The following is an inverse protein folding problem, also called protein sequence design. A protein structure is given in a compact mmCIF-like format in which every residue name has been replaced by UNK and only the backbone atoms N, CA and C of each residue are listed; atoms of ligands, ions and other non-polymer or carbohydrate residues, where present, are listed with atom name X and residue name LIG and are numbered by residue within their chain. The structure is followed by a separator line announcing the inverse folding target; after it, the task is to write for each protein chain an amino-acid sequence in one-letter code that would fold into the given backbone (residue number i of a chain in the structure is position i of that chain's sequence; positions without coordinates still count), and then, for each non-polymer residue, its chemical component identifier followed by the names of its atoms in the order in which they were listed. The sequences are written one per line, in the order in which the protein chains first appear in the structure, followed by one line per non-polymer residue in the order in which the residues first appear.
data_IF_576733768152
#
_entry.id   IF_576733768152
#
_cell.length_a   1.000
_cell.length_b   1.000
_cell.length_c   1.000
_cell.angle_alpha   90.00
_cell.angle_beta   90.00
_cell.angle_gamma   90.00
#
_symmetry.space_group_name_H-M   'P 1'
#
loop_
_entity.id
_entity.type
_entity.pdbx_description
1 polymer ?
#
# COMPACT_ATOMS: atom_id res chain seq x y z
N UNK A 1 22.96 39.33 -65.67
CA UNK A 1 21.95 38.63 -65.04
C UNK A 1 22.60 37.47 -64.33
N UNK A 2 23.42 37.27 -64.08
CA UNK A 2 23.69 36.03 -63.05
C UNK A 2 23.34 35.66 -61.31
N UNK A 3 22.99 37.30 -60.88
CA UNK A 3 23.10 37.25 -59.45
C UNK A 3 21.20 37.55 -59.17
N UNK A 4 20.70 37.46 -60.04
CA UNK A 4 18.92 37.36 -59.15
C UNK A 4 18.81 36.14 -59.37
N UNK A 5 19.15 35.03 -60.26
CA UNK A 5 18.78 33.60 -59.94
C UNK A 5 18.96 32.98 -58.88
N UNK A 6 20.31 33.40 -58.24
CA UNK A 6 21.17 33.25 -57.05
C UNK A 6 20.11 33.40 -55.77
N UNK A 7 19.75 34.46 -55.94
CA UNK A 7 18.61 35.19 -54.57
C UNK A 7 17.70 34.89 -54.52
N UNK A 8 16.52 34.23 -55.87
CA UNK A 8 15.47 33.41 -55.64
C UNK A 8 15.33 31.87 -55.47
N UNK A 9 17.02 31.02 -55.44
CA UNK A 9 16.79 29.78 -55.10
C UNK A 9 17.24 29.61 -53.50
N UNK A 10 18.09 30.46 -53.38
CA UNK A 10 17.92 30.70 -51.85
C UNK A 10 16.45 31.06 -50.59
N UNK A 11 15.47 32.13 -51.28
CA UNK A 11 14.32 32.15 -50.63
C UNK A 11 13.35 31.39 -50.79
N UNK A 12 13.22 30.62 -52.02
CA UNK A 12 12.28 29.63 -52.30
C UNK A 12 13.30 28.14 -51.26
N UNK A 13 14.30 27.98 -51.19
CA UNK A 13 15.00 27.11 -49.80
C UNK A 13 14.25 27.51 -48.66
N UNK A 14 14.23 28.56 -48.61
CA UNK A 14 14.21 29.05 -46.64
C UNK A 14 12.42 28.98 -46.40
N UNK A 15 12.00 29.22 -47.95
CA UNK A 15 10.27 29.15 -47.47
C UNK A 15 9.71 27.55 -47.47
N UNK A 16 10.51 27.04 -48.30
CA UNK A 16 10.39 25.28 -48.05
C UNK A 16 10.85 24.83 -46.73
N UNK A 17 11.68 25.24 -46.56
CA UNK A 17 11.99 24.79 -44.53
C UNK A 17 10.99 25.14 -43.57
N UNK A 18 10.46 26.16 -44.07
CA UNK A 18 9.29 27.19 -42.90
C UNK A 18 8.11 26.48 -43.16
N UNK A 19 7.68 26.00 -44.46
CA UNK A 19 6.71 25.59 -44.70
C UNK A 19 6.67 23.89 -44.33
N UNK A 20 7.97 23.00 -44.61
CA UNK A 20 7.79 22.03 -44.16
C UNK A 20 7.89 21.93 -42.65
N UNK A 21 8.58 22.71 -41.77
CA UNK A 21 8.75 22.43 -40.42
C UNK A 21 7.08 23.16 -39.65
N UNK A 22 6.36 24.08 -40.10
CA UNK A 22 4.75 23.95 -39.67
C UNK A 22 4.11 23.07 -40.28
N UNK A 23 4.27 22.48 -40.58
CA UNK A 23 3.95 20.74 -41.24
C UNK A 23 4.00 19.58 -39.98
N UNK A 24 5.49 19.71 -39.93
CA UNK A 24 5.59 18.56 -38.86
C UNK A 24 5.36 18.83 -37.55
N UNK A 25 5.26 19.95 -36.96
CA UNK A 25 5.10 20.67 -35.74
C UNK A 25 3.11 20.85 -35.69
N UNK A 26 2.70 20.73 -36.54
CA UNK A 26 1.21 20.45 -37.20
C UNK A 26 1.12 19.23 -36.81
N UNK A 27 1.82 18.27 -37.67
CA UNK A 27 1.63 16.65 -37.27
C UNK A 27 1.93 16.31 -35.72
N UNK A 28 2.83 16.73 -34.93
CA UNK A 28 3.43 16.12 -33.65
C UNK A 28 2.23 16.64 -33.09
N UNK A 29 1.77 18.07 -33.08
CA UNK A 29 1.01 18.48 -32.10
C UNK A 29 -0.24 17.61 -32.36
N UNK A 30 -0.99 16.94 -33.73
CA UNK A 30 -1.70 16.13 -33.70
C UNK A 30 -1.94 14.53 -32.88
N UNK A 31 -0.78 14.19 -33.21
CA UNK A 31 -0.22 13.02 -32.86
C UNK A 31 -0.22 12.55 -31.18
N UNK A 32 0.13 13.80 -31.00
CA UNK A 32 0.40 13.93 -29.62
C UNK A 32 -1.14 13.85 -28.59
N UNK A 33 -2.28 14.62 -29.39
CA UNK A 33 -3.44 15.03 -28.85
C UNK A 33 -3.68 13.70 -28.79
N UNK A 34 -3.86 12.78 -30.66
CA UNK A 34 -4.48 11.30 -30.04
C UNK A 34 -4.27 10.36 -29.54
N UNK A 35 -2.70 10.82 -28.86
CA UNK A 35 -2.12 9.83 -27.98
C UNK A 35 -2.96 9.91 -26.37
N UNK A 36 -3.14 11.35 -26.43
CA UNK A 36 -3.39 11.67 -25.12
C UNK A 36 -4.99 11.19 -25.18
N UNK A 37 -6.03 11.17 -26.57
CA UNK A 37 -6.97 11.33 -26.49
C UNK A 37 -7.85 9.53 -26.56
N UNK A 38 -6.71 8.81 -26.40
CA UNK A 38 -6.85 7.37 -26.11
C UNK A 38 -6.19 6.53 -25.01
N UNK A 39 -6.02 7.25 -23.89
CA UNK A 39 -5.52 6.52 -22.50
C UNK A 39 -6.72 6.24 -21.70
N UNK A 40 -6.49 5.44 -21.11
CA UNK A 40 -7.56 4.59 -20.49
C UNK A 40 -7.35 5.22 -18.94
N UNK A 41 -8.48 5.94 -18.63
CA UNK A 41 -7.90 6.82 -16.95
C UNK A 41 -7.29 6.00 -15.96
N UNK A 42 -7.63 4.45 -16.01
CA UNK A 42 -7.06 4.08 -14.86
C UNK A 42 -6.00 3.55 -15.24
N UNK A 43 -4.97 4.00 -15.75
CA UNK A 43 -3.44 3.21 -16.40
C UNK A 43 -2.45 4.68 -17.24
N UNK A 44 -2.45 5.60 -16.56
CA UNK A 44 -1.93 6.79 -17.08
C UNK A 44 -0.28 6.74 -17.95
N UNK A 45 0.37 5.92 -16.81
CA UNK A 45 1.79 4.66 -17.04
C UNK A 45 1.74 4.11 -17.96
N UNK A 46 0.97 3.30 -18.41
CA UNK A 46 1.22 2.09 -18.81
C UNK A 46 0.83 2.46 -20.98
N UNK A 47 2.09 2.29 -21.16
CA UNK A 47 2.31 2.50 -22.86
C UNK A 47 3.15 3.35 -23.46
N UNK A 48 2.58 4.14 -24.15
CA UNK A 48 3.33 4.60 -25.46
C UNK A 48 3.61 6.20 -24.58
N UNK A 49 2.73 6.54 -23.86
CA UNK A 49 2.67 8.00 -23.21
C UNK A 49 4.04 8.68 -23.29
N UNK A 50 4.88 8.17 -22.33
CA UNK A 50 6.31 8.70 -21.48
C UNK A 50 6.86 8.63 -22.78
N UNK A 51 6.93 7.84 -23.76
CA UNK A 51 8.42 7.88 -24.60
C UNK A 51 7.68 8.94 -25.62
N UNK A 52 6.27 9.02 -26.23
CA UNK A 52 5.52 10.45 -26.95
C UNK A 52 5.79 11.64 -26.30
N UNK A 53 6.15 11.95 -24.71
CA UNK A 53 6.27 12.91 -24.30
C UNK A 53 7.90 13.10 -24.62
N UNK A 54 8.59 12.22 -24.03
CA UNK A 54 10.25 12.32 -24.43
C UNK A 54 10.44 12.91 -25.57
N UNK A 55 9.85 12.14 -27.33
CA UNK A 55 10.11 12.65 -28.34
C UNK A 55 9.27 14.26 -28.50
N UNK A 56 8.30 14.56 -27.53
CA UNK A 56 7.81 16.12 -27.86
C UNK A 56 8.89 17.07 -27.51
N UNK A 57 9.31 16.50 -25.90
CA UNK A 57 10.41 17.21 -25.45
C UNK A 57 11.70 17.27 -26.62
N UNK A 58 12.22 16.12 -27.01
CA UNK A 58 13.18 16.76 -28.11
C UNK A 58 13.01 17.49 -29.07
N UNK A 59 11.75 17.65 -29.80
CA UNK A 59 11.43 18.65 -30.67
C UNK A 59 11.52 19.50 -30.17
N UNK A 60 10.89 20.27 -28.97
CA UNK A 60 10.72 20.94 -28.40
C UNK A 60 12.13 21.90 -28.38
N UNK A 61 13.31 20.73 -28.11
CA UNK A 61 14.37 21.23 -27.65
C UNK A 61 15.34 22.00 -28.92
N UNK A 62 14.93 21.02 -29.80
CA UNK A 62 15.56 21.12 -31.32
C UNK A 62 15.15 22.38 -32.10
N UNK A 63 13.58 22.49 -31.51
CA UNK A 63 13.17 24.04 -32.18
C UNK A 63 13.49 25.36 -31.15
N UNK A 64 13.77 25.15 -30.02
CA UNK A 64 14.26 25.80 -29.18
C UNK A 64 15.98 26.59 -29.80
N UNK A 65 16.90 25.28 -30.09
CA UNK A 65 18.02 25.46 -30.39
C UNK A 65 18.30 26.65 -31.76
N UNK A 66 16.96 26.07 -33.24
CA UNK A 66 17.24 27.01 -33.92
C UNK A 66 16.71 28.07 -33.90
N UNK A 67 15.85 28.37 -32.99
CA UNK A 67 15.00 29.71 -32.39
C UNK A 67 16.39 30.55 -31.95
N UNK A 68 17.02 30.05 -30.82
CA UNK A 68 18.37 30.74 -30.60
C UNK A 68 19.21 30.78 -31.42
N UNK A 69 19.44 30.35 -31.91
CA UNK A 69 21.00 30.20 -33.29
C UNK A 69 21.00 31.20 -34.22
N UNK A 70 19.45 31.25 -34.79
CA UNK A 70 18.94 32.10 -35.57
C UNK A 70 18.69 33.94 -35.06
N UNK A 71 18.26 34.02 -33.74
CA UNK A 71 18.16 35.22 -32.86
C UNK A 71 20.32 35.79 -33.04
N UNK A 72 20.95 34.81 -32.35
CA UNK A 72 22.24 34.99 -32.47
C UNK A 72 22.94 35.37 -34.04
N UNK A 73 22.67 34.85 -34.71
CA UNK A 73 23.02 35.40 -36.11
C UNK A 73 22.70 36.01 -36.52
N UNK A 74 21.00 36.78 -36.70
CA UNK A 74 20.60 37.86 -36.79
C UNK A 74 21.34 39.21 -35.81
N UNK A 75 21.61 38.81 -34.70
CA UNK A 75 22.70 39.80 -33.20
C UNK A 75 23.76 40.00 -34.05
N UNK A 76 24.53 39.29 -34.57
CA UNK A 76 26.00 39.28 -35.27
C UNK A 76 26.12 39.86 -36.28
N UNK A 77 25.53 39.79 -37.09
CA UNK A 77 25.10 40.12 -39.07
C UNK A 77 24.54 42.02 -38.68
N UNK A 78 24.30 41.84 -37.53
CA UNK A 78 23.80 43.43 -37.04
C UNK A 78 25.16 44.92 -37.87
N UNK A 79 26.02 44.74 -38.09
CA UNK A 79 27.32 45.75 -38.57
C UNK A 79 26.91 46.18 -39.90
N UNK A 80 26.58 44.86 -40.96
CA UNK A 80 26.57 45.79 -42.35
C UNK A 80 25.65 46.22 -43.06
N UNK A 81 24.35 46.44 -43.00
CA UNK A 81 23.57 47.08 -43.78
C UNK A 81 21.79 47.11 -43.45
N UNK A 82 21.44 48.83 -43.23
CA UNK A 82 20.32 49.47 -42.53
C UNK A 82 19.01 49.25 -42.75
N UNK A 83 18.65 47.94 -43.31
CA UNK A 83 17.17 47.10 -43.53
C UNK A 83 17.20 46.50 -42.24
N UNK A 84 18.16 46.09 -41.55
CA UNK A 84 17.62 45.24 -40.11
C UNK A 84 16.82 45.79 -38.92
N UNK A 85 16.83 46.83 -39.06
CA UNK A 85 16.63 47.81 -37.64
C UNK A 85 14.63 47.61 -37.85
N UNK A 86 13.89 47.35 -39.10
CA UNK A 86 12.23 47.46 -38.38
C UNK A 86 11.92 46.58 -38.35
N UNK A 87 12.72 45.09 -38.81
CA UNK A 87 12.63 43.20 -38.34
C UNK A 87 13.00 43.34 -37.56
N UNK A 88 14.20 43.66 -36.75
CA UNK A 88 14.27 43.32 -35.49
C UNK A 88 12.97 44.12 -34.35
N UNK A 89 12.47 44.93 -34.16
CA UNK A 89 11.81 46.13 -33.79
C UNK A 89 10.28 45.00 -33.70
N UNK A 90 10.18 44.81 -34.90
CA UNK A 90 8.94 43.40 -35.19
C UNK A 90 8.85 42.33 -34.38
N UNK A 91 10.34 41.65 -34.43
CA UNK A 91 10.29 40.30 -33.72
C UNK A 91 10.54 40.65 -32.15
N UNK A 92 10.75 41.73 -31.74
CA UNK A 92 11.14 42.04 -30.49
C UNK A 92 9.20 42.61 -30.00
N UNK A 93 8.75 43.13 -31.00
CA UNK A 93 7.11 43.43 -30.49
C UNK A 93 6.11 42.37 -30.25
N UNK A 94 6.29 41.46 -31.74
CA UNK A 94 5.64 40.44 -31.64
C UNK A 94 6.15 39.18 -30.41
N UNK A 95 7.28 38.93 -30.08
CA UNK A 95 7.66 38.46 -29.12
C UNK A 95 7.51 38.77 -28.07
N UNK A 96 7.63 39.66 -27.40
CA UNK A 96 6.86 40.14 -26.20
C UNK A 96 5.53 39.95 -26.46
N UNK A 97 5.20 40.32 -27.19
CA UNK A 97 3.48 40.41 -27.42
C UNK A 97 2.93 38.57 -26.94
N UNK A 98 3.64 37.90 -27.62
CA UNK A 98 3.46 36.28 -27.24
C UNK A 98 3.75 35.92 -25.54
N UNK A 99 5.38 36.25 -25.07
CA UNK A 99 5.79 36.16 -24.16
C UNK A 99 4.75 36.72 -22.85
N UNK A 100 4.61 37.40 -22.95
CA UNK A 100 3.79 37.85 -21.86
C UNK A 100 2.57 37.63 -21.22
N UNK A 101 1.83 37.37 -22.42
CA UNK A 101 0.70 35.74 -21.75
C UNK A 101 1.48 34.93 -20.97
N UNK A 102 2.16 34.43 -22.06
CA UNK A 102 2.66 33.16 -21.52
C UNK A 102 3.46 32.99 -20.40
N UNK A 103 4.10 34.29 -20.07
CA UNK A 103 4.87 33.66 -18.60
C UNK A 103 3.42 33.38 -17.55
N UNK A 104 2.38 34.91 -17.81
CA UNK A 104 1.34 34.96 -16.42
C UNK A 104 0.85 33.83 -16.33
N UNK A 105 0.35 33.28 -17.37
CA UNK A 105 -0.39 31.15 -17.08
C UNK A 105 0.69 30.44 -16.41
N UNK A 106 1.60 30.77 -16.87
CA UNK A 106 3.00 29.75 -16.15
C UNK A 106 3.26 30.13 -14.70
N UNK A 107 3.38 31.06 -14.07
CA UNK A 107 3.02 31.56 -13.10
C UNK A 107 1.53 31.54 -11.90
N UNK A 108 1.03 31.60 -12.71
CA UNK A 108 -0.61 31.35 -11.77
C UNK A 108 -0.34 29.91 -12.38
N UNK A 109 -0.85 29.05 -13.35
CA UNK A 109 0.05 27.43 -13.26
C UNK A 109 0.76 26.86 -11.91
N UNK A 110 2.02 27.76 -11.29
CA UNK A 110 2.79 27.50 -10.90
C UNK A 110 2.52 27.46 -9.49
N UNK A 111 1.69 28.70 -8.81
CA UNK A 111 0.89 28.70 -7.87
C UNK A 111 -0.38 27.78 -7.49
N UNK A 112 -0.66 28.00 -8.75
CA UNK A 112 -2.19 26.32 -8.32
C UNK A 112 -1.51 25.55 -8.36
N UNK A 113 -0.74 24.83 -9.02
CA UNK A 113 -0.18 23.53 -8.89
C UNK A 113 0.40 23.10 -7.34
N UNK A 114 0.75 24.36 -6.39
CA UNK A 114 2.02 24.32 -5.64
C UNK A 114 0.83 24.27 -4.39
N UNK A 115 -0.41 25.46 -4.87
CA UNK A 115 -1.27 25.86 -3.25
C UNK A 115 -2.54 24.46 -3.31
N UNK A 116 -2.48 24.35 -4.80
CA UNK A 116 -3.82 23.07 -5.15
C UNK A 116 -3.14 22.51 -4.95
N UNK A 117 -2.42 21.48 -4.98
CA UNK A 117 -1.87 20.54 -4.72
C UNK A 117 -1.65 20.32 -3.00
N UNK A 118 -0.77 20.95 -2.18
CA UNK A 118 -0.61 21.32 -0.55
C UNK A 118 -1.96 20.75 0.19
N UNK A 119 -3.01 21.93 -0.86
CA UNK A 119 -4.42 21.70 0.03
C UNK A 119 -5.59 20.23 -0.34
N UNK A 120 -4.99 19.85 -1.56
CA UNK A 120 -5.84 18.71 -1.62
C UNK A 120 -5.07 17.26 -1.22
N UNK A 121 -4.17 17.66 -1.44
CA UNK A 121 -3.03 16.28 -0.59
C UNK A 121 -2.50 16.07 1.03
N UNK A 122 -2.72 17.57 1.42
CA UNK A 122 -2.12 17.91 3.07
C UNK A 122 -3.52 17.18 3.35
N UNK A 123 -4.94 17.41 3.25
CA UNK A 123 -6.18 17.49 4.16
C UNK A 123 -6.73 16.00 3.74
N UNK A 124 -6.19 15.66 2.61
CA UNK A 124 -6.62 14.06 2.01
C UNK A 124 -5.87 12.75 2.51
N UNK A 125 -4.49 13.63 2.86
CA UNK A 125 -3.82 12.43 3.44
C UNK A 125 -3.44 12.06 5.22
N UNK A 126 -3.78 13.42 5.10
CA UNK A 126 -3.83 13.57 6.96
C UNK A 126 -4.90 12.63 7.43
N UNK A 127 -6.20 13.50 7.00
CA UNK A 127 -7.46 12.76 7.56
C UNK A 127 -7.58 10.85 6.76
N UNK A 128 -6.88 10.66 5.93
CA UNK A 128 -7.12 9.20 5.57
C UNK A 128 -5.91 8.65 6.41
N UNK A 129 -4.85 8.96 6.47
CA UNK A 129 -4.01 8.49 7.93
C UNK A 129 -4.09 8.08 9.41
N UNK A 130 -5.07 9.48 9.28
CA UNK A 130 -5.72 9.12 11.29
C UNK A 130 -6.32 8.45 10.77
N UNK A 131 -7.76 7.91 10.15
CA UNK A 131 -8.58 7.06 9.70
C UNK A 131 -8.35 5.81 9.56
N UNK A 132 -7.50 5.40 8.89
CA UNK A 132 -6.28 4.06 8.81
C UNK A 132 -5.93 3.64 10.09
N UNK A 133 -5.24 4.72 11.12
CA UNK A 133 -4.53 4.28 11.80
C UNK A 133 -6.25 3.63 13.15
N UNK A 134 -7.18 4.39 13.67
CA UNK A 134 -8.12 4.34 14.21
C UNK A 134 -8.74 2.73 13.72
N UNK A 135 -8.85 2.12 12.14
CA UNK A 135 -9.28 1.17 12.19
C UNK A 135 -8.54 0.35 12.17
N UNK A 136 -7.51 0.31 12.87
CA UNK A 136 -6.28 -1.10 12.72
C UNK A 136 -6.26 -0.87 14.09
N UNK A 137 -6.07 0.23 15.02
CA UNK A 137 -6.27 0.15 16.75
C UNK A 137 -7.45 -0.58 16.59
N UNK A 138 -8.46 -0.82 16.20
CA UNK A 138 -10.21 -1.01 16.07
C UNK A 138 -10.38 -2.33 15.83
N UNK A 139 -8.97 -2.74 14.97
CA UNK A 139 -9.22 -4.35 14.51
C UNK A 139 -8.41 -5.08 15.44
N UNK A 140 -6.83 -4.70 16.05
CA UNK A 140 -6.21 -4.90 17.44
C UNK A 140 -7.06 -5.69 17.99
N UNK A 141 -7.74 -4.56 18.68
CA UNK A 141 -8.55 -4.69 19.69
C UNK A 141 -9.64 -5.32 19.87
N UNK A 142 -10.40 -5.49 18.72
CA UNK A 142 -11.29 -6.59 18.47
C UNK A 142 -10.98 -7.64 18.19
N UNK A 143 -9.93 -8.53 17.82
CA UNK A 143 -9.03 -9.83 17.63
C UNK A 143 -8.76 -9.79 19.23
N UNK A 144 -8.51 -8.98 20.07
CA UNK A 144 -7.72 -9.35 21.34
C UNK A 144 -9.14 -9.52 22.22
N UNK A 145 -10.08 -8.40 22.33
CA UNK A 145 -11.26 -9.13 22.65
C UNK A 145 -12.20 -10.58 22.25
N UNK A 146 -12.43 -10.51 20.97
CA UNK A 146 -12.88 -11.90 20.83
C UNK A 146 -11.97 -13.11 21.30
N UNK A 147 -10.82 -12.99 20.99
CA UNK A 147 -9.93 -14.28 21.01
C UNK A 147 -9.62 -14.51 23.00
N UNK A 148 -9.93 -13.38 23.81
CA UNK A 148 -10.21 -13.43 25.39
C UNK A 148 -11.44 -14.12 25.54
N UNK A 149 -12.53 -13.80 24.46
CA UNK A 149 -13.62 -14.50 25.09
C UNK A 149 -13.83 -16.10 24.24
N UNK A 150 -13.28 -16.10 23.53
CA UNK A 150 -13.46 -17.69 22.59
C UNK A 150 -12.20 -18.51 24.06
N UNK A 151 -11.24 -18.31 24.43
CA UNK A 151 -10.22 -18.92 25.04
C UNK A 151 -11.17 -18.74 26.68
N UNK A 152 -11.45 -18.25 26.92
CA UNK A 152 -12.88 -17.92 28.15
C UNK A 152 -13.95 -19.25 28.16
N UNK A 153 -14.58 -19.38 27.23
CA UNK A 153 -15.65 -20.07 26.33
C UNK A 153 -14.78 -21.53 26.14
N UNK A 154 -13.89 -21.86 25.91
CA UNK A 154 -13.10 -22.91 25.57
C UNK A 154 -12.81 -23.33 27.04
N UNK A 155 -12.42 -22.37 27.59
CA UNK A 155 -11.87 -23.21 29.27
C UNK A 155 -13.32 -23.80 29.85
N UNK A 156 -14.43 -22.93 29.81
CA UNK A 156 -15.86 -23.18 30.40
C UNK A 156 -15.82 -24.73 29.84
N UNK A 157 -15.85 -24.40 28.59
CA UNK A 157 -16.02 -25.87 27.96
C UNK A 157 -15.34 -27.35 28.80
N UNK A 158 -14.50 -26.70 28.18
CA UNK A 158 -13.39 -28.02 29.15
C UNK A 158 -13.55 -28.35 30.22
N UNK A 159 -13.84 -27.18 31.86
CA UNK A 159 -14.00 -27.61 32.82
C UNK A 159 -15.34 -28.44 32.85
N UNK A 160 -16.26 -28.19 32.01
CA UNK A 160 -17.40 -28.98 31.90
C UNK A 160 -17.72 -29.94 31.87
N UNK A 161 -17.20 -30.39 30.49
CA UNK A 161 -16.31 -31.81 29.86
C UNK A 161 -15.97 -32.59 30.84
N UNK A 162 -14.45 -32.31 31.28
CA UNK A 162 -14.01 -32.26 32.59
C UNK A 162 -15.29 -33.49 33.41
N UNK A 163 -15.51 -31.97 33.82
CA UNK A 163 -16.90 -32.88 35.58
C UNK A 163 -17.77 -33.61 34.33
N UNK A 164 -18.55 -33.85 33.87
CA UNK A 164 -19.07 -34.48 32.92
C UNK A 164 -18.62 -36.52 32.86
N UNK A 165 -17.06 -35.89 32.27
CA UNK A 165 -16.51 -37.10 32.09
C UNK A 165 -16.41 -37.88 33.79
N UNK A 166 -16.02 -37.05 34.68
CA UNK A 166 -15.62 -37.50 36.35
C UNK A 166 -16.63 -38.10 36.86
N UNK A 167 -17.87 -37.03 36.63
CA UNK A 167 -19.66 -37.95 37.35
C UNK A 167 -19.90 -38.78 36.37
N UNK A 168 -18.96 -39.45 35.29
CA UNK A 168 -19.67 -40.59 34.78
C UNK A 168 -18.49 -41.94 35.04
N UNK A 169 -17.28 -41.61 35.94
CA UNK A 169 -16.32 -42.41 36.64
C UNK A 169 -16.57 -42.86 37.82
N UNK A 170 -17.57 -42.53 38.25
CA UNK A 170 -17.87 -42.51 40.04
C UNK A 170 -18.11 -44.20 40.21
N UNK A 171 -18.28 -44.71 38.99
CA UNK A 171 -18.11 -46.54 39.61
C UNK A 171 -16.97 -46.99 39.39
N UNK A 172 -15.60 -47.31 40.51
CA UNK A 172 -14.83 -47.53 40.38
C UNK A 172 -14.34 -49.07 39.64
N UNK A 173 -14.82 -49.84 38.89
CA UNK A 173 -15.01 -51.01 37.83
C UNK A 173 -14.85 -50.19 36.75
N UNK A 174 -15.40 -49.53 36.20
CA UNK A 174 -15.77 -48.83 34.90
C UNK A 174 -14.43 -47.88 34.33
N UNK A 175 -14.35 -47.34 35.65
CA UNK A 175 -12.83 -46.39 35.84
C UNK A 175 -11.63 -46.45 34.58
N UNK A 176 -11.15 -47.62 34.86
CA UNK A 176 -10.07 -48.45 34.04
C UNK A 176 -9.67 -48.62 32.24
N UNK A 177 -11.18 -49.19 32.16
CA UNK A 177 -11.18 -49.41 30.63
C UNK A 177 -12.02 -47.99 29.82
N UNK A 178 -12.86 -47.07 31.14
CA UNK A 178 -13.35 -45.71 30.86
C UNK A 178 -11.72 -45.02 30.10
N UNK A 179 -10.83 -45.23 30.89
CA UNK A 179 -9.79 -43.99 31.22
C UNK A 179 -9.20 -43.50 29.62
N UNK A 180 -9.09 -44.54 29.02
CA UNK A 180 -8.68 -44.79 27.34
C UNK A 180 -9.82 -44.12 26.73
N UNK A 181 -11.06 -44.43 26.54
CA UNK A 181 -12.10 -43.90 26.09
C UNK A 181 -12.63 -42.41 26.62
N UNK A 182 -12.46 -42.21 27.73
CA UNK A 182 -12.35 -40.78 28.46
C UNK A 182 -11.77 -39.74 27.75
N UNK A 183 -10.15 -40.48 27.90
CA UNK A 183 -9.22 -39.44 26.66
C UNK A 183 -9.28 -39.20 25.16
N UNK A 184 -9.88 -40.21 24.84
CA UNK A 184 -10.13 -40.47 23.27
C UNK A 184 -11.13 -38.86 23.54
N UNK A 185 -12.25 -39.20 24.08
CA UNK A 185 -13.26 -38.50 23.85
C UNK A 185 -12.84 -36.90 24.13
N UNK A 186 -11.96 -36.76 25.63
CA UNK A 186 -11.52 -35.53 26.10
C UNK A 186 -10.83 -35.07 24.63
N UNK A 187 -9.85 -35.55 24.23
CA UNK A 187 -8.99 -34.78 22.69
C UNK A 187 -9.63 -34.78 21.86
N UNK A 188 -11.55 -35.59 21.51
CA UNK A 188 -12.10 -35.14 20.65
C UNK A 188 -12.76 -33.54 21.16
N UNK A 189 -13.18 -33.89 22.01
CA UNK A 189 -13.62 -32.16 22.36
C UNK A 189 -12.72 -31.20 22.21
N UNK A 190 -11.14 -31.04 22.37
CA UNK A 190 -10.54 -30.01 22.73
C UNK A 190 -9.67 -30.39 20.85
N UNK A 191 -10.04 -30.87 19.89
CA UNK A 191 -10.19 -30.66 18.57
C UNK A 191 -11.31 -30.36 17.79
N UNK A 192 -12.55 -30.38 18.27
CA UNK A 192 -13.75 -29.95 18.13
C UNK A 192 -13.66 -28.25 18.87
N UNK A 193 -13.53 -27.76 19.70
CA UNK A 193 -12.94 -26.22 20.16
C UNK A 193 -11.66 -25.97 19.14
N UNK A 194 -10.87 -26.45 19.07
CA UNK A 194 -9.77 -25.82 18.29
C UNK A 194 -10.25 -25.99 16.58
N UNK A 195 -10.97 -26.63 15.90
CA UNK A 195 -11.63 -26.26 14.99
C UNK A 195 -12.71 -25.51 14.77
N UNK A 196 -13.66 -24.95 15.89
CA UNK A 196 -14.93 -24.42 16.02
C UNK A 196 -14.09 -23.17 16.24
N UNK A 197 -13.00 -22.85 17.17
CA UNK A 197 -12.70 -21.27 17.19
C UNK A 197 -11.47 -20.52 16.74
N UNK A 198 -11.64 -21.82 15.16
CA UNK A 198 -10.13 -21.62 14.55
C UNK A 198 -8.64 -21.47 15.32
N UNK A 199 -8.83 -22.06 16.33
CA UNK A 199 -7.04 -22.14 16.89
C UNK A 199 -6.44 -23.11 16.07
N UNK A 200 -5.21 -22.55 15.65
CA UNK A 200 -3.45 -23.03 15.56
C UNK A 200 -3.71 -24.16 16.58
N UNK A 201 -3.35 -23.97 17.92
CA UNK A 201 -3.27 -25.04 18.90
C UNK A 201 -3.94 -24.76 20.13
N UNK A 202 -4.67 -25.61 20.70
CA UNK A 202 -5.10 -25.58 22.01
C UNK A 202 -4.75 -26.83 22.87
N UNK A 203 -3.93 -26.45 24.29
CA UNK A 203 -3.06 -27.63 25.15
C UNK A 203 -3.49 -27.34 26.28
N UNK A 204 -3.35 -27.63 26.94
CA UNK A 204 -3.51 -28.11 28.78
C UNK A 204 -2.24 -28.16 29.24
N UNK A 205 -1.71 -26.86 30.18
CA UNK A 205 -0.63 -26.95 30.77
C UNK A 205 -0.58 -27.40 32.34
N UNK A 206 0.39 -27.94 32.82
CA UNK A 206 -0.04 -28.58 34.44
C UNK A 206 0.56 -26.85 34.96
N UNK A 207 0.53 -26.96 36.48
CA UNK A 207 0.68 -26.21 37.24
C UNK A 207 2.34 -25.81 37.54
N UNK A 208 3.16 -26.95 36.69
CA UNK A 208 4.32 -26.71 36.24
C UNK A 208 5.06 -25.91 35.13
N UNK A 209 4.14 -25.84 34.04
CA UNK A 209 4.42 -25.20 33.04
C UNK A 209 4.40 -26.37 31.82
N UNK A 210 4.26 -27.39 32.55
CA UNK A 210 4.26 -28.87 31.48
C UNK A 210 3.57 -29.13 30.94
N UNK A 211 3.18 -29.38 29.66
CA UNK A 211 2.31 -29.68 28.64
C UNK A 211 1.71 -31.31 28.64
N UNK A 212 0.65 -30.86 29.33
CA UNK A 212 0.09 -32.46 29.20
C UNK A 212 -1.15 -32.92 28.43
N UNK A 213 -1.42 -32.06 27.83
CA UNK A 213 -2.17 -32.48 26.74
C UNK A 213 -2.50 -31.49 25.61
N UNK A 214 -2.14 -31.75 24.37
CA UNK A 214 -2.27 -30.52 23.33
C UNK A 214 -3.01 -31.03 22.08
N UNK A 215 -3.86 -30.25 21.67
CA UNK A 215 -4.02 -30.43 19.93
C UNK A 215 -3.53 -29.55 19.37
N UNK A 216 -3.61 -29.74 17.75
CA UNK A 216 -2.92 -28.87 16.69
C UNK A 216 -3.42 -29.18 15.45
N UNK A 217 -4.10 -27.54 14.64
CA UNK A 217 -4.08 -27.71 13.46
C UNK A 217 -3.10 -28.45 12.66
N UNK A 218 -3.57 -29.01 12.02
CA UNK A 218 -2.67 -30.13 10.82
C UNK A 218 -1.64 -29.41 9.80
N UNK A 219 -2.39 -27.98 9.69
CA UNK A 219 -1.40 -27.06 8.42
C UNK A 219 -0.65 -26.54 9.12
N UNK A 220 -0.33 -25.91 10.78
CA UNK A 220 0.35 -24.98 11.40
C UNK A 220 0.36 -25.21 12.93
N UNK A 221 1.22 -26.55 13.38
CA UNK A 221 1.17 -26.41 14.87
C UNK A 221 2.22 -25.48 15.21
N UNK A 222 1.97 -24.54 15.82
CA UNK A 222 2.95 -23.47 16.73
C UNK A 222 2.59 -23.84 18.41
N UNK A 223 3.71 -24.10 18.74
CA UNK A 223 4.15 -23.76 20.45
C UNK A 223 4.68 -23.08 21.12
N UNK A 224 4.68 -21.93 21.27
CA UNK A 224 5.53 -20.46 22.23
C UNK A 224 5.40 -21.08 23.68
N UNK A 225 6.39 -20.88 24.11
CA UNK A 225 6.08 -21.42 25.35
C UNK A 225 5.74 -19.95 26.02
N UNK A 226 4.70 -20.02 26.69
CA UNK A 226 4.00 -18.70 27.31
C UNK A 226 5.20 -17.88 28.13
N UNK A 227 5.42 -16.77 28.52
CA UNK A 227 6.15 -16.04 29.02
C UNK A 227 5.82 -15.91 30.70
N UNK A 228 6.60 -16.10 31.55
CA UNK A 228 6.52 -16.18 33.05
C UNK A 228 5.37 -15.17 33.52
N UNK A 229 5.53 -13.29 33.00
CA UNK A 229 4.00 -12.92 33.38
C UNK A 229 3.01 -13.56 32.81
N UNK A 230 3.02 -14.08 32.23
CA UNK A 230 1.26 -14.64 31.46
C UNK A 230 0.70 -15.25 32.41
N UNK A 231 1.65 -16.46 33.46
CA UNK A 231 1.18 -17.47 34.58
C UNK A 231 1.09 -16.43 35.32
N UNK A 232 1.27 -15.25 36.28
CA UNK A 232 0.65 -14.71 37.26
C UNK A 232 -0.52 -13.76 36.70
N UNK A 233 -0.62 -13.36 35.96
CA UNK A 233 -2.34 -13.11 35.23
C UNK A 233 -3.07 -13.99 35.08
N UNK A 234 -2.53 -15.18 34.52
CA UNK A 234 -3.74 -16.01 34.36
C UNK A 234 -4.02 -16.62 35.68
N UNK A 235 -2.93 -16.65 36.70
CA UNK A 235 -3.13 -16.68 38.30
C UNK A 235 -3.91 -16.37 38.89
N UNK A 236 -4.16 -14.72 38.50
CA UNK A 236 -5.30 -14.03 38.89
C UNK A 236 -7.16 -14.52 38.02
N UNK A 237 -7.22 -15.62 37.40
CA UNK A 237 -8.54 -15.90 36.62
C UNK A 237 -8.32 -14.31 35.59
N UNK A 238 -7.42 -13.93 35.06
CA UNK A 238 -7.21 -13.15 33.74
C UNK A 238 -6.72 -13.68 32.99
N UNK A 239 -7.09 -13.65 31.91
CA UNK A 239 -6.48 -14.24 30.19
C UNK A 239 -5.02 -13.39 30.10
N UNK A 240 -4.31 -13.80 29.93
CA UNK A 240 -2.95 -13.51 29.81
C UNK A 240 -2.77 -13.78 28.09
N UNK A 241 -2.98 -12.10 27.15
CA UNK A 241 -2.98 -12.67 25.58
C UNK A 241 -1.34 -11.99 25.61
N UNK A 242 -0.85 -12.40 24.29
CA UNK A 242 0.28 -11.99 24.25
C UNK A 242 0.03 -12.24 22.57
N UNK A 243 0.28 -11.00 21.77
CA UNK A 243 0.55 -10.77 20.10
C UNK A 243 1.78 -10.95 20.05
N UNK A 244 2.13 -11.70 18.68
CA UNK A 244 3.57 -12.04 18.10
C UNK A 244 3.03 -11.29 16.54
N UNK A 245 2.99 -9.78 16.44
CA UNK A 245 2.93 -9.48 15.02
C UNK A 245 3.84 -10.42 14.10
N UNK A 246 4.96 -9.74 14.51
CA UNK A 246 6.10 -10.87 13.42
C UNK A 246 6.05 -12.28 13.29
N UNK A 247 5.29 -12.90 14.23
CA UNK A 247 4.79 -14.29 13.37
C UNK A 247 3.72 -13.99 12.94
N UNK A 248 2.38 -13.26 13.36
CA UNK A 248 1.30 -13.25 12.70
C UNK A 248 0.31 -14.25 13.58
N UNK A 249 0.75 -14.30 14.73
CA UNK A 249 -0.09 -15.25 16.02
C UNK A 249 -0.32 -14.48 17.54
N UNK A 250 -1.46 -14.89 17.73
CA UNK A 250 -1.23 -14.37 19.24
C UNK A 250 -1.59 -15.73 20.03
N UNK A 251 -0.87 -15.55 21.39
CA UNK A 251 -1.24 -16.57 22.49
C UNK A 251 -2.11 -16.35 23.66
N UNK A 252 -2.85 -17.35 23.98
CA UNK A 252 -3.70 -16.99 24.94
C UNK A 252 -3.29 -17.71 26.47
N UNK A 253 -3.43 -17.62 27.80
CA UNK A 253 -3.10 -18.01 28.82
C UNK A 253 -3.88 -17.91 29.81
N UNK A 254 -5.03 -19.28 30.26
CA UNK A 254 -5.91 -18.98 31.32
C UNK A 254 -5.78 -20.20 32.36
N UNK A 255 -6.30 -19.65 33.56
CA UNK A 255 -6.08 -21.17 34.46
C UNK A 255 -7.20 -21.72 35.11
N UNK A 256 -7.59 -22.81 34.57
CA UNK A 256 -8.70 -23.76 34.99
C UNK A 256 -8.13 -25.08 35.81
N UNK A 257 -9.09 -24.98 36.82
CA UNK A 257 -9.51 -25.78 38.01
C UNK A 257 -9.59 -27.28 37.99
N UNK A 258 -10.49 -27.60 36.87
CA UNK A 258 -10.98 -28.99 36.29
C UNK A 258 -10.22 -28.96 34.65
N UNK A 259 -9.91 -30.64 34.33
CA UNK A 259 -10.18 -31.76 35.25
C UNK A 259 -8.89 -32.02 35.74
N UNK A 260 -7.45 -30.57 36.33
CA UNK A 260 -6.63 -31.10 36.48
C UNK A 260 -6.37 -29.47 36.83
N UNK A 261 -5.94 -28.22 38.37
CA UNK A 261 -5.25 -27.46 38.68
C UNK A 261 -4.11 -27.73 37.49
N UNK A 262 -4.17 -26.43 36.30
CA UNK A 262 -3.44 -26.00 35.33
C UNK A 262 -3.74 -24.69 34.46
N UNK A 263 -3.38 -24.50 32.88
CA UNK A 263 -3.56 -23.65 32.35
C UNK A 263 -4.48 -24.34 30.96
N UNK A 264 -5.15 -23.55 30.41
CA UNK A 264 -5.27 -23.44 28.81
C UNK A 264 -4.65 -22.40 28.01
N UNK A 265 -3.77 -23.53 27.30
CA UNK A 265 -2.95 -22.46 26.06
C UNK A 265 -3.67 -22.50 25.06
N UNK A 266 -3.60 -21.35 24.46
CA UNK A 266 -4.46 -21.25 23.18
C UNK A 266 -3.43 -19.97 22.14
N UNK A 267 -3.44 -20.94 20.60
CA UNK A 267 -2.65 -19.91 20.38
C UNK A 267 -3.98 -19.82 19.00
N UNK A 268 -3.98 -18.57 18.44
CA UNK A 268 -4.47 -18.38 16.81
C UNK A 268 -3.78 -17.84 15.87
N UNK A 269 -4.04 -17.34 14.68
CA UNK A 269 -3.72 -17.20 13.50
C UNK A 269 -4.15 -15.16 14.04
N UNK A 270 -3.20 -14.27 13.75
CA UNK A 270 -3.60 -12.93 13.36
C UNK A 270 -3.11 -12.71 11.92
N UNK A 271 -4.46 -12.13 11.76
CA UNK A 271 -3.46 -11.60 9.91
C UNK A 271 -2.76 -10.56 9.60
N UNK A 272 -1.18 -11.41 9.55
CA UNK A 272 -0.25 -10.04 9.72
C UNK A 272 -0.34 -9.38 7.92
N UNK A 273 -0.98 -10.14 7.49
CA UNK A 273 -0.97 -9.20 5.83
C UNK A 273 -2.20 -8.24 5.91
N UNK A 274 -3.24 -8.54 6.85
CA UNK A 274 -4.24 -7.40 7.08
C UNK A 274 -3.47 -6.00 7.77
N UNK A 275 -2.91 -6.42 8.92
CA UNK A 275 -2.17 -5.95 9.99
C UNK A 275 -1.00 -5.22 8.88
N UNK A 276 -0.04 -5.47 8.35
CA UNK A 276 0.88 -4.78 7.57
C UNK A 276 0.37 -3.94 5.93
N UNK A 277 -0.72 -4.11 5.91
CA UNK A 277 -1.36 -3.61 4.64
C UNK A 277 -1.80 -2.52 5.05
N UNK A 278 -2.82 -2.68 6.35
CA UNK A 278 -3.28 -0.98 6.73
C UNK A 278 -2.00 -0.40 7.62
N UNK A 279 -0.42 -0.60 7.75
CA UNK A 279 0.35 -0.41 8.25
C UNK A 279 1.42 0.65 7.19
N UNK A 280 0.95 -0.28 5.71
CA UNK A 280 1.43 0.35 4.83
C UNK A 280 0.19 2.00 4.05
N UNK A 281 -0.52 1.33 4.90
CA UNK A 281 -1.17 2.55 4.23
C UNK A 281 -1.82 3.78 5.46
N UNK A 282 -0.59 3.74 6.43
CA UNK A 282 -0.03 4.54 7.33
C UNK A 282 1.11 5.52 6.58
N UNK A 283 2.03 4.46 5.49
CA UNK A 283 3.10 5.19 5.41
C UNK A 283 2.64 5.80 3.83
#
# INVERSE_FOLDING_TARGET
MSNVLSQQATKASWALFEGLFIIAALVAVFATFIAISGVDPDNPTAGATPWLLGLNFVVIIVLATIIVREYLTIQSNSESEGRGRLARRFVMLFGFSALVPSAIVAVFLGAIFTQGLDNWLGERVDSVMEKNAEIFRTYVDNFETTFDVDVRLAALDVENFAREVEANLTDAEAARNLSSEASLAFSEGLRSELAFRDFLTIAILGADGVELIAQESVQDAILIPPPAPAFEEADRGEIATTLYENRGIATALIHITEPLDGYIYAVKNFDRNAAVRLREAEA
#
